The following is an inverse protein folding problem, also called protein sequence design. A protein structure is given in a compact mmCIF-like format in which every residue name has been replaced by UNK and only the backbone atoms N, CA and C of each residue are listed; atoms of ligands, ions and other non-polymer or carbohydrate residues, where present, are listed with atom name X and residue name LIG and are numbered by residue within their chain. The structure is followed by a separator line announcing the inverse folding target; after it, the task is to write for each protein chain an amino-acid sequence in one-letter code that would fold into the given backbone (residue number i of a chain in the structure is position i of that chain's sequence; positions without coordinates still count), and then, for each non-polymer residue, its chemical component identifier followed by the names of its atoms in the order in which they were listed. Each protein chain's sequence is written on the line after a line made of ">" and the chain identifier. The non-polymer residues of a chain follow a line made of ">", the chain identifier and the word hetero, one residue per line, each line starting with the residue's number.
data_IF_129074897140
#
_entry.id   IF_129074897140
#
_cell.length_a   1.000
_cell.length_b   1.000
_cell.length_c   1.000
_cell.angle_alpha   90.00
_cell.angle_beta   90.00
_cell.angle_gamma   90.00
#
_symmetry.space_group_name_H-M   'P 1'
#
loop_
_entity.id
_entity.type
_entity.pdbx_description
1 polymer ?
#
# COMPACT_ATOMS: atom_id res chain seq x y z
N UNK A 1 23.97 -34.65 28.66
CA UNK A 1 22.30 -34.37 28.22
C UNK A 1 21.63 -33.08 28.23
N UNK A 2 22.68 -31.79 28.44
CA UNK A 2 22.19 -30.67 28.23
C UNK A 2 22.08 -30.35 26.66
N UNK A 3 23.12 -31.24 25.81
CA UNK A 3 23.98 -31.19 25.13
C UNK A 3 22.62 -31.41 23.40
N UNK A 4 21.85 -32.58 23.47
CA UNK A 4 20.66 -32.55 22.99
C UNK A 4 19.62 -31.82 22.74
N UNK A 5 19.48 -31.06 23.85
CA UNK A 5 18.26 -29.93 24.16
C UNK A 5 18.75 -28.68 23.29
N UNK A 6 20.11 -28.03 23.58
CA UNK A 6 20.15 -27.24 23.15
C UNK A 6 20.40 -27.06 21.61
N UNK A 7 20.94 -28.00 21.00
CA UNK A 7 21.29 -28.59 19.69
C UNK A 7 19.43 -28.24 18.90
N UNK A 8 18.69 -29.08 19.86
CA UNK A 8 17.53 -28.91 19.09
C UNK A 8 16.86 -27.67 19.23
N UNK A 9 17.12 -26.87 20.58
CA UNK A 9 16.41 -25.56 20.38
C UNK A 9 17.32 -24.55 19.33
N UNK A 10 18.22 -24.84 18.78
CA UNK A 10 19.20 -23.97 18.11
C UNK A 10 18.33 -24.24 16.98
N UNK A 11 18.04 -25.61 16.43
CA UNK A 11 17.85 -26.33 14.98
C UNK A 11 16.15 -25.47 15.05
N UNK A 12 15.35 -25.24 15.65
CA UNK A 12 13.88 -24.91 15.79
C UNK A 12 13.90 -22.87 16.04
N UNK A 13 14.86 -22.30 16.72
CA UNK A 13 15.01 -21.33 16.23
C UNK A 13 15.50 -20.46 15.12
N UNK A 14 16.61 -21.23 14.29
CA UNK A 14 17.03 -20.79 13.02
C UNK A 14 15.82 -21.60 12.31
N UNK A 15 15.26 -22.35 12.32
CA UNK A 15 14.29 -22.98 11.48
C UNK A 15 12.99 -22.00 11.29
N UNK A 16 12.79 -21.35 12.74
CA UNK A 16 11.56 -20.23 12.68
C UNK A 16 12.29 -19.03 12.37
N UNK A 17 13.35 -18.75 12.57
CA UNK A 17 13.83 -17.38 11.99
C UNK A 17 13.84 -17.00 10.41
N UNK A 18 14.38 -18.05 9.94
CA UNK A 18 14.45 -18.57 8.27
C UNK A 18 13.07 -18.17 7.56
N UNK A 19 12.05 -18.80 8.59
CA UNK A 19 10.12 -18.98 7.63
C UNK A 19 9.88 -18.08 8.05
N UNK A 20 9.75 -16.81 9.22
CA UNK A 20 10.20 -15.51 9.98
C UNK A 20 10.20 -14.82 8.09
N UNK A 21 11.65 -14.56 8.62
CA UNK A 21 12.20 -13.78 7.38
C UNK A 21 11.77 -14.00 5.21
N UNK A 22 11.47 -15.32 5.41
CA UNK A 22 10.51 -15.39 4.10
C UNK A 22 9.14 -14.88 4.11
N UNK A 23 8.35 -14.58 5.58
CA UNK A 23 7.29 -14.20 6.01
C UNK A 23 7.58 -12.87 5.11
N UNK A 24 8.51 -12.26 5.63
CA UNK A 24 8.65 -10.54 5.74
C UNK A 24 9.28 -10.20 3.90
N UNK A 25 10.20 -10.87 3.99
CA UNK A 25 9.65 -10.60 1.82
C UNK A 25 9.06 -10.68 1.14
N UNK A 26 8.03 -11.29 1.33
CA UNK A 26 6.48 -11.60 0.62
C UNK A 26 5.94 -10.49 1.15
N UNK A 27 5.65 -9.47 2.03
CA UNK A 27 5.07 -8.55 2.56
C UNK A 27 5.84 -7.61 1.94
N UNK A 28 7.29 -7.41 1.93
CA UNK A 28 8.07 -6.06 1.24
C UNK A 28 7.41 -5.92 0.29
N UNK A 29 7.63 -7.24 -0.57
CA UNK A 29 7.10 -7.48 -2.27
C UNK A 29 5.53 -7.19 -2.50
N UNK A 30 4.79 -7.48 -1.72
CA UNK A 30 3.74 -6.80 -1.26
C UNK A 30 3.35 -5.50 -1.54
N UNK A 31 3.90 -4.83 -0.71
CA UNK A 31 3.78 -3.59 -0.39
C UNK A 31 3.87 -2.71 -1.59
N UNK A 32 5.56 -2.99 -1.97
CA UNK A 32 6.11 -2.56 -3.58
C UNK A 32 5.16 -2.69 -4.46
N UNK A 33 4.46 -3.65 -4.90
CA UNK A 33 3.15 -3.67 -5.79
C UNK A 33 2.03 -2.91 -5.79
N UNK A 34 1.61 -2.96 -4.43
CA UNK A 34 0.42 -1.61 -3.71
C UNK A 34 0.88 -0.31 -4.14
N UNK A 35 1.96 -0.18 -3.83
CA UNK A 35 2.53 1.52 -4.11
C UNK A 35 2.04 1.57 -5.63
N UNK A 36 2.78 0.74 -6.34
CA UNK A 36 2.31 0.95 -8.02
C UNK A 36 1.73 0.56 -8.30
N UNK A 37 0.17 -0.09 -7.82
CA UNK A 37 -1.43 -0.15 -8.25
C UNK A 37 -1.69 1.63 -7.24
N UNK A 38 -1.39 1.91 -6.10
CA UNK A 38 -1.60 2.99 -5.99
C UNK A 38 -1.72 4.19 -6.91
N UNK A 39 -0.05 4.43 -7.15
CA UNK A 39 0.24 5.28 -8.66
C UNK A 39 -0.63 5.19 -9.24
N UNK A 40 -0.81 4.21 -9.70
CA UNK A 40 -1.41 3.86 -11.41
C UNK A 40 -2.84 4.44 -10.90
N UNK A 41 -3.66 4.12 -9.70
CA UNK A 41 -5.02 4.72 -9.78
C UNK A 41 -5.35 6.11 -9.42
N UNK A 42 -4.02 6.32 -8.24
CA UNK A 42 -3.92 8.20 -8.61
C UNK A 42 -3.91 8.63 -10.00
N UNK A 43 -3.39 8.46 -10.92
CA UNK A 43 -2.54 8.63 -12.27
C UNK A 43 -4.01 8.83 -13.09
N UNK A 44 -5.00 7.92 -12.95
CA UNK A 44 -5.96 7.62 -13.64
C UNK A 44 -7.35 8.55 -13.06
N UNK A 45 -6.96 8.88 -11.74
CA UNK A 45 -8.17 9.67 -11.26
C UNK A 45 -7.67 11.15 -11.56
N UNK A 46 -6.20 11.64 -11.85
CA UNK A 46 -5.63 12.69 -12.73
C UNK A 46 -6.21 12.93 -14.01
N UNK A 47 -6.02 11.77 -14.68
CA UNK A 47 -6.96 11.87 -16.09
C UNK A 47 -8.33 12.18 -15.64
N UNK A 48 -9.35 11.39 -14.77
CA UNK A 48 -10.61 11.61 -14.69
C UNK A 48 -11.10 13.32 -14.41
N UNK A 49 -10.16 13.59 -13.63
CA UNK A 49 -10.11 15.02 -13.39
C UNK A 49 -9.88 15.94 -14.41
N UNK A 50 -9.10 15.70 -15.64
CA UNK A 50 -8.60 16.69 -16.75
C UNK A 50 -9.88 16.06 -17.66
N UNK A 51 -9.96 15.19 -17.81
CA UNK A 51 -11.48 14.68 -18.79
C UNK A 51 -12.31 13.87 -18.42
N UNK A 52 -13.18 13.96 -17.83
CA UNK A 52 -14.32 12.82 -17.08
C UNK A 52 -14.66 12.05 -18.55
N UNK A 53 -15.22 12.81 -19.73
CA UNK A 53 -15.43 11.82 -20.45
C UNK A 53 -14.89 11.46 -21.66
N UNK A 54 -13.45 11.30 -21.44
CA UNK A 54 -12.45 10.51 -21.95
C UNK A 54 -12.67 9.27 -21.57
N UNK A 55 -12.85 9.40 -19.95
CA UNK A 55 -12.59 8.32 -19.21
C UNK A 55 -14.15 7.51 -19.34
N UNK A 56 -14.77 8.17 -19.19
CA UNK A 56 -16.06 7.57 -19.43
C UNK A 56 -16.67 6.74 -20.69
N UNK A 57 -16.09 7.33 -21.58
CA UNK A 57 -16.07 6.94 -22.80
C UNK A 57 -15.08 5.60 -23.51
N UNK A 58 -14.05 6.29 -22.93
CA UNK A 58 -12.87 4.78 -22.84
C UNK A 58 -13.87 3.49 -21.94
N UNK A 59 -14.22 3.41 -20.91
CA UNK A 59 -14.61 2.46 -19.72
C UNK A 59 -15.63 1.97 -20.61
N UNK A 60 -16.89 2.20 -21.38
CA UNK A 60 -18.07 2.27 -21.56
C UNK A 60 -17.40 1.42 -23.22
N UNK A 61 -16.31 1.85 -23.56
CA UNK A 61 -15.98 1.27 -25.09
C UNK A 61 -15.22 -0.26 -24.52
N UNK A 62 -14.71 -0.68 -23.55
CA UNK A 62 -14.19 -1.58 -22.99
C UNK A 62 -15.36 -2.51 -22.45
N UNK A 63 -16.73 -1.94 -21.92
CA UNK A 63 -17.37 -3.06 -21.42
C UNK A 63 -18.14 -3.41 -22.92
N UNK A 64 -18.82 -2.63 -23.63
CA UNK A 64 -19.41 -2.70 -25.14
C UNK A 64 -18.74 -3.68 -26.18
N UNK A 65 -17.20 -3.53 -26.07
CA UNK A 65 -16.73 -4.64 -26.85
C UNK A 65 -16.73 -6.17 -26.05
N UNK A 66 -17.06 -6.15 -24.94
CA UNK A 66 -17.49 -7.29 -24.37
C UNK A 66 -18.43 -7.89 -24.06
N UNK A 67 -19.81 -7.14 -24.24
CA UNK A 67 -21.01 -6.83 -24.70
C UNK A 67 -20.68 -7.07 -25.92
N UNK A 68 -20.81 -7.86 -27.01
CA UNK A 68 -21.41 -8.13 -28.01
C UNK A 68 -22.67 -8.01 -28.28
N UNK A 69 -23.45 -7.34 -28.27
CA UNK A 69 -24.99 -7.04 -28.16
C UNK A 69 -25.20 -7.28 -29.81
N UNK A 70 -25.40 -8.38 -30.53
CA UNK A 70 -25.63 -8.67 -31.92
C UNK A 70 -26.72 -7.89 -32.52
N UNK A 71 -27.39 -6.96 -31.86
CA UNK A 71 -28.97 -6.57 -32.49
C UNK A 71 -28.14 -5.02 -32.50
N UNK A 72 -27.92 -4.33 -33.77
CA UNK A 72 -26.77 -2.71 -33.90
C UNK A 72 -27.88 -1.66 -32.78
N UNK A 73 -28.18 -1.88 -32.18
CA UNK A 73 -28.96 -0.66 -31.37
C UNK A 73 -27.95 -0.12 -29.96
N UNK A 74 -27.59 1.55 -30.37
CA UNK A 74 -26.13 1.75 -29.67
C UNK A 74 -26.54 1.76 -28.38
N UNK A 75 -26.28 1.08 -27.74
CA UNK A 75 -26.74 0.94 -25.42
C UNK A 75 -26.07 2.39 -25.09
N UNK A 76 -27.20 2.81 -24.77
CA UNK A 76 -26.97 4.13 -23.58
C UNK A 76 -25.80 3.87 -22.87
N UNK A 77 -24.63 4.44 -22.46
CA UNK A 77 -23.56 4.32 -21.82
C UNK A 77 -24.12 4.00 -20.37
N UNK A 78 -22.78 2.20 -20.33
CA UNK A 78 -23.97 1.73 -19.19
C UNK A 78 -23.15 2.55 -17.47
N UNK A 79 -22.23 3.15 -17.68
CA UNK A 79 -21.50 4.11 -16.61
C UNK A 79 -21.65 5.36 -16.81
N UNK A 80 -22.36 5.93 -15.98
CA UNK A 80 -22.17 7.52 -15.74
C UNK A 80 -20.76 8.31 -15.36
N UNK A 81 -20.06 9.31 -15.23
CA UNK A 81 -19.18 9.60 -15.10
C UNK A 81 -19.19 9.76 -13.44
N UNK A 82 -19.86 9.98 -12.66
CA UNK A 82 -20.00 10.04 -11.24
C UNK A 82 -19.70 8.76 -10.98
N UNK A 83 -20.03 7.68 -11.32
CA UNK A 83 -20.17 6.19 -10.74
C UNK A 83 -18.98 5.89 -11.03
N UNK A 84 -18.07 6.16 -12.10
CA UNK A 84 -16.68 5.86 -12.20
C UNK A 84 -15.77 6.44 -11.24
N UNK A 85 -16.20 7.31 -11.16
CA UNK A 85 -15.11 8.31 -10.31
C UNK A 85 -15.06 7.37 -8.30
N UNK A 86 -16.55 7.58 -7.99
CA UNK A 86 -16.64 6.90 -6.74
C UNK A 86 -16.17 5.29 -6.96
N UNK A 87 -16.17 4.50 -7.67
CA UNK A 87 -15.34 3.20 -8.30
C UNK A 87 -13.93 3.35 -7.77
N UNK A 88 -13.46 4.14 -8.50
CA UNK A 88 -11.60 4.87 -8.36
C UNK A 88 -11.49 5.49 -7.17
N UNK A 89 -12.23 5.83 -6.41
CA UNK A 89 -11.59 6.25 -5.50
C UNK A 89 -12.33 5.16 -4.44
N UNK A 90 -13.08 4.39 -4.03
CA UNK A 90 -13.19 3.00 -3.53
C UNK A 90 -11.72 2.25 -3.58
N UNK A 91 -11.76 2.04 -4.95
CA UNK A 91 -10.26 1.52 -5.10
C UNK A 91 -9.42 1.54 -4.49
N UNK A 92 -9.03 2.87 -4.53
CA UNK A 92 -8.29 3.93 -3.80
C UNK A 92 -8.09 3.51 -2.15
N UNK A 93 -9.19 3.86 -1.68
CA UNK A 93 -9.32 3.47 -0.32
C UNK A 93 -8.81 1.81 0.11
N UNK A 94 -9.02 1.17 -0.60
CA UNK A 94 -9.25 -0.27 -0.08
C UNK A 94 -7.42 -0.63 -0.82
N UNK A 95 -6.67 -0.21 -1.95
CA UNK A 95 -5.80 -0.38 -2.17
C UNK A 95 -4.48 0.61 -0.57
N UNK A 96 -5.01 1.34 -0.44
CA UNK A 96 -4.39 2.31 0.40
C UNK A 96 -4.09 1.77 1.82
N UNK A 97 -5.50 1.39 2.51
CA UNK A 97 -5.79 0.22 3.68
C UNK A 97 -4.73 -0.53 3.85
N UNK A 98 -5.09 -1.40 2.46
CA UNK A 98 -4.15 -2.47 2.53
C UNK A 98 -2.37 -1.86 1.94
N UNK A 99 -1.83 -1.53 1.90
CA UNK A 99 -0.73 -0.80 1.38
C UNK A 99 -0.23 -0.11 2.88
N UNK A 100 -1.11 0.69 4.03
CA UNK A 100 -0.68 1.10 5.00
C UNK A 100 -0.47 -0.23 6.28
N UNK A 101 -1.36 -0.79 5.92
CA UNK A 101 -1.12 -2.25 7.06
C UNK A 101 0.14 -3.27 6.53
N UNK A 102 0.35 -3.35 5.31
CA UNK A 102 1.23 -3.73 4.83
C UNK A 102 2.91 -3.04 5.48
N UNK A 103 2.71 -2.03 5.45
CA UNK A 103 4.32 -0.92 5.79
C UNK A 103 4.20 -1.18 7.10
N UNK A 104 3.23 -1.40 7.75
CA UNK A 104 3.26 -1.46 9.63
C UNK A 104 3.16 -2.84 10.00
N UNK A 105 3.23 -3.53 9.22
CA UNK A 105 3.57 -4.97 9.49
C UNK A 105 4.80 -5.39 9.41
N UNK A 106 5.12 -4.82 8.22
CA UNK A 106 6.92 -5.19 7.78
C UNK A 106 7.38 -4.41 8.91
N UNK A 107 7.15 -3.19 9.31
CA UNK A 107 7.99 -2.62 10.76
C UNK A 107 7.85 -3.50 11.45
N UNK A 108 6.65 -4.37 11.91
CA UNK A 108 6.84 -5.19 13.23
C UNK A 108 7.69 -6.46 13.29
N UNK A 109 7.43 -6.91 12.12
CA UNK A 109 8.33 -8.14 11.47
C UNK A 109 9.76 -7.76 11.68
N UNK A 110 10.25 -6.65 11.10
CA UNK A 110 11.75 -6.76 11.39
C UNK A 110 12.23 -5.79 12.62
N UNK A 111 11.19 -5.96 13.84
CA UNK A 111 11.20 -5.59 14.82
C UNK A 111 11.74 -7.10 15.72
N UNK A 112 11.00 -8.15 15.46
CA UNK A 112 10.86 -9.61 15.23
C UNK A 112 11.96 -10.00 15.47
N UNK A 113 11.93 -9.95 13.96
CA UNK A 113 13.11 -10.96 13.28
C UNK A 113 14.75 -10.04 13.98
N UNK A 114 15.22 -8.87 14.83
CA UNK A 114 16.19 -8.23 15.87
C UNK A 114 16.24 -9.06 17.00
N UNK A 115 14.71 -9.24 17.28
CA UNK A 115 14.76 -10.38 19.10
C UNK A 115 15.67 -11.69 18.60
N UNK A 116 14.72 -12.39 17.29
CA UNK A 116 15.50 -13.24 17.03
C UNK A 116 16.57 -13.76 16.66
N UNK A 117 17.53 -12.60 16.43
CA UNK A 117 18.90 -12.27 16.12
C UNK A 117 19.24 -12.48 17.16
N UNK A 118 18.78 -11.48 18.36
CA UNK A 118 19.48 -11.42 19.45
C UNK A 118 19.81 -12.43 20.55
N UNK A 119 18.32 -13.62 20.30
CA UNK A 119 18.57 -14.94 21.32
C UNK A 119 19.42 -15.75 20.45
N UNK A 120 19.63 -16.12 19.14
CA UNK A 120 20.08 -16.89 18.50
C UNK A 120 21.67 -16.43 18.43
N UNK A 121 21.87 -15.31 18.64
CA UNK A 121 23.73 -14.78 18.29
C UNK A 121 24.07 -15.19 20.20
N UNK A 122 23.75 -15.41 21.05
CA UNK A 122 23.89 -15.74 22.55
C UNK A 122 24.52 -17.21 22.42
N UNK A 123 24.05 -17.98 20.97
CA UNK A 123 24.07 -19.31 20.92
C UNK A 123 25.43 -19.75 20.03
N UNK A 124 26.39 -18.45 19.64
CA UNK A 124 26.97 -18.51 18.29
C UNK A 124 28.33 -17.57 18.82
N UNK A 125 29.64 -17.83 19.10
CA UNK A 125 30.54 -16.69 18.90
C UNK A 125 30.62 -15.55 17.81
N UNK A 126 30.06 -16.27 16.89
CA UNK A 126 30.53 -15.94 15.21
C UNK A 126 29.08 -14.94 15.30
N UNK A 127 29.14 -14.07 14.01
CA UNK A 127 28.53 -13.35 13.28
C UNK A 127 27.10 -13.87 12.51
N UNK A 128 26.96 -15.58 12.72
CA UNK A 128 26.35 -16.21 11.78
C UNK A 128 24.61 -16.00 11.45
N UNK A 129 24.06 -15.33 12.59
CA UNK A 129 22.98 -14.62 12.69
C UNK A 129 22.38 -13.39 12.79
N UNK A 130 23.83 -12.57 12.25
CA UNK A 130 23.77 -10.76 12.32
C UNK A 130 23.33 -10.39 11.00
N UNK A 131 22.91 -10.95 9.69
CA UNK A 131 22.99 -10.89 8.69
C UNK A 131 21.78 -9.79 8.30
N UNK A 132 20.71 -9.68 8.67
CA UNK A 132 19.64 -8.85 8.44
C UNK A 132 19.38 -8.17 9.10
N UNK A 133 19.88 -7.71 11.08
CA UNK A 133 19.76 -6.66 11.83
C UNK A 133 21.39 -6.19 11.99
N UNK A 134 22.21 -6.53 12.71
CA UNK A 134 23.62 -5.48 13.09
C UNK A 134 24.48 -5.36 12.24
N UNK A 135 24.51 -6.69 10.46
CA UNK A 135 25.02 -6.25 9.59
C UNK A 135 23.94 -5.44 8.93
N UNK A 136 22.84 -5.56 8.12
CA UNK A 136 22.32 -4.75 7.26
C UNK A 136 22.32 -2.82 7.55
N UNK A 137 22.40 -2.28 9.49
CA UNK A 137 22.15 -1.24 9.86
C UNK A 137 23.23 -0.87 9.86
N UNK A 138 24.61 -1.76 10.21
CA UNK A 138 25.94 -1.04 9.94
C UNK A 138 26.47 -0.85 8.95
N UNK A 139 25.95 -1.85 7.78
CA UNK A 139 25.95 -1.64 6.03
C UNK A 139 25.28 -0.64 5.33
N UNK A 140 24.10 -0.16 6.33
CA UNK A 140 23.20 0.76 5.58
C UNK A 140 23.28 1.61 4.38
N UNK A 141 23.36 0.53 3.07
CA UNK A 141 23.91 1.77 1.98
C UNK A 141 22.82 3.13 1.99
N UNK A 142 23.49 4.23 1.54
CA UNK A 142 22.62 5.66 1.71
C UNK A 142 21.33 5.82 0.77
N UNK A 143 21.46 4.59 0.07
CA UNK A 143 20.14 3.96 -1.19
C UNK A 143 18.82 3.45 0.07
N UNK A 144 19.61 2.71 0.87
CA UNK A 144 17.99 2.17 1.47
C UNK A 144 17.58 3.16 2.64
N UNK A 145 18.46 3.80 2.79
CA UNK A 145 17.60 4.96 4.14
C UNK A 145 17.32 5.90 2.80
N UNK A 146 17.63 6.38 1.84
CA UNK A 146 16.36 6.59 0.49
C UNK A 146 15.76 6.46 0.37
N UNK A 147 15.22 5.20 0.13
CA UNK A 147 14.00 4.37 -0.12
C UNK A 147 13.54 4.16 1.23
N UNK A 148 13.69 3.79 2.38
CA UNK A 148 12.47 4.46 3.50
C UNK A 148 12.30 5.57 3.57
N UNK A 149 12.94 6.54 3.32
CA UNK A 149 12.58 8.02 3.10
C UNK A 149 11.59 8.25 2.63
N UNK A 150 11.50 7.75 0.89
CA UNK A 150 10.71 7.76 -0.02
C UNK A 150 9.09 7.00 0.39
N UNK A 151 9.28 5.87 1.18
CA UNK A 151 7.70 5.35 1.84
C UNK A 151 7.31 6.15 2.99
N UNK A 152 7.79 6.44 3.76
CA UNK A 152 7.79 6.96 5.07
C UNK A 152 6.91 8.41 5.39
N UNK A 153 7.65 9.12 4.45
CA UNK A 153 7.77 11.05 4.27
C UNK A 153 7.17 11.05 2.52
N UNK A 154 8.01 11.29 1.65
CA UNK A 154 7.63 11.42 0.49
C UNK A 154 5.65 11.07 0.24
N UNK A 155 5.58 9.98 -0.15
CA UNK A 155 4.49 8.87 -0.75
C UNK A 155 3.59 9.78 0.32
N UNK A 156 3.50 9.55 1.52
CA UNK A 156 2.06 9.89 2.62
C UNK A 156 2.30 11.79 1.94
N UNK A 157 3.18 11.89 1.40
CA UNK A 157 2.71 14.00 1.54
C UNK A 157 2.22 13.98 0.12
N UNK A 158 3.00 13.68 -0.20
CA UNK A 158 2.18 13.39 -1.94
C UNK A 158 0.66 13.17 -2.12
N UNK A 159 0.48 11.85 -1.22
CA UNK A 159 -0.83 11.23 -0.94
C UNK A 159 -1.49 12.63 -0.62
N UNK A 160 -1.34 12.72 0.38
CA UNK A 160 -2.34 13.73 1.53
C UNK A 160 -2.41 15.16 0.10
N UNK A 161 -1.17 15.63 -0.23
CA UNK A 161 -1.66 16.72 -1.25
C UNK A 161 -2.63 16.29 -2.71
N UNK A 162 -2.40 15.23 -2.96
CA UNK A 162 -3.39 14.67 -4.10
C UNK A 162 -4.88 14.54 -3.38
N UNK A 163 -4.91 14.37 -1.88
CA UNK A 163 -6.13 14.09 -1.64
C UNK A 163 -6.87 15.39 -1.27
N UNK A 164 -6.21 16.50 -1.01
CA UNK A 164 -6.28 18.04 -0.59
C UNK A 164 -7.18 18.45 -2.08
N UNK A 165 -5.99 18.19 -2.67
CA UNK A 165 -6.39 18.40 -4.60
C UNK A 165 -7.55 17.75 -4.88
N UNK A 166 -8.16 16.61 -4.90
CA UNK A 166 -9.24 15.94 -5.23
C UNK A 166 -10.52 16.54 -4.44
N UNK A 167 -10.66 16.94 -3.02
CA UNK A 167 -11.59 17.64 -2.75
C UNK A 167 -12.11 18.80 -3.11
N UNK A 168 -10.63 19.29 -3.18
CA UNK A 168 -11.14 20.81 -3.64
C UNK A 168 -11.48 21.48 -5.00
N UNK A 169 -11.38 19.86 -6.06
CA UNK A 169 -12.14 19.33 -7.26
C UNK A 169 -13.55 18.72 -7.14
N UNK A 170 -14.07 18.20 -6.31
CA UNK A 170 -15.26 17.92 -5.84
C UNK A 170 -16.18 18.71 -5.43
N UNK A 171 -15.41 19.85 -4.87
CA UNK A 171 -16.02 21.51 -4.28
C UNK A 171 -16.43 21.81 -5.33
N UNK A 172 -15.55 22.16 -6.22
CA UNK A 172 -15.74 23.16 -7.75
C UNK A 172 -16.68 22.68 -8.52
N UNK A 173 -16.88 21.56 -8.65
CA UNK A 173 -17.32 20.70 -10.11
C UNK A 173 -18.52 20.89 -9.48
N UNK A 174 -19.38 22.24 -10.32
CA UNK A 174 -20.77 22.00 -10.25
C UNK A 174 -21.64 20.77 -10.73
N UNK A 175 -21.19 20.16 -12.01
CA UNK A 175 -21.96 19.06 -12.95
C UNK A 175 -22.28 17.62 -12.02
N UNK A 176 -21.74 17.31 -11.00
CA UNK A 176 -21.77 15.96 -10.31
C UNK A 176 -22.84 16.44 -9.35
N UNK A 177 -23.66 15.08 -9.06
CA UNK A 177 -24.91 15.26 -8.24
C UNK A 177 -24.39 14.85 -6.94
N UNK A 178 -25.95 15.72 -6.34
CA UNK A 178 -25.28 15.72 -4.74
C UNK A 178 -25.22 14.76 -4.16
N UNK A 179 -25.88 13.66 -3.96
CA UNK A 179 -25.77 12.55 -3.55
C UNK A 179 -24.47 11.73 -4.03
N UNK A 180 -23.79 11.92 -4.77
CA UNK A 180 -22.65 11.33 -5.30
C UNK A 180 -21.20 12.02 -4.86
N UNK A 181 -21.32 13.08 -4.87
CA UNK A 181 -20.48 14.01 -4.11
C UNK A 181 -20.52 13.97 -2.67
N UNK A 182 -21.57 13.72 -1.68
CA UNK A 182 -21.13 12.52 -0.48
C UNK A 182 -20.69 11.70 -0.53
N UNK A 183 -20.86 10.48 -1.19
CA UNK A 183 -20.32 9.75 -1.02
C UNK A 183 -18.53 9.80 -1.40
N UNK A 184 -18.15 10.34 -2.57
CA UNK A 184 -16.97 10.60 -2.78
C UNK A 184 -15.97 11.46 -1.80
N UNK A 185 -17.28 12.18 -0.76
CA UNK A 185 -16.25 13.09 0.52
C UNK A 185 -16.64 12.27 1.03
N UNK A 186 -17.13 11.13 1.57
CA UNK A 186 -16.87 10.23 3.17
C UNK A 186 -16.09 9.38 2.56
N UNK A 187 -15.99 8.78 1.09
CA UNK A 187 -14.83 7.86 0.82
C UNK A 187 -13.07 8.82 1.00
N UNK A 188 -13.34 9.74 0.56
CA UNK A 188 -12.04 11.01 0.39
C UNK A 188 -11.39 11.02 2.33
N UNK A 189 -12.78 11.43 3.13
CA UNK A 189 -12.89 11.27 4.77
C UNK A 189 -12.01 10.18 5.41
N UNK A 190 -12.44 8.88 4.90
CA UNK A 190 -11.95 7.61 5.12
C UNK A 190 -10.34 7.39 5.20
N UNK A 191 -10.17 7.67 3.70
CA UNK A 191 -8.77 8.01 3.35
C UNK A 191 -8.04 8.51 4.25
N UNK A 192 -8.11 9.93 4.42
CA UNK A 192 -7.68 10.86 5.00
C UNK A 192 -7.37 10.10 6.38
N UNK A 193 -8.58 9.81 7.08
CA UNK A 193 -8.19 8.94 8.34
C UNK A 193 -7.32 7.80 8.13
N UNK A 194 -7.43 7.15 7.42
CA UNK A 194 -6.56 5.83 7.35
C UNK A 194 -4.86 6.58 7.47
N UNK A 195 -4.92 7.63 6.60
CA UNK A 195 -3.39 8.23 6.23
C UNK A 195 -3.13 8.79 7.71
N UNK A 196 -4.13 9.26 8.58
CA UNK A 196 -3.52 10.01 9.69
C UNK A 196 -3.50 8.97 10.71
N UNK A 197 -4.21 7.97 10.99
CA UNK A 197 -3.58 6.17 11.64
C UNK A 197 -2.36 5.62 11.60
N UNK A 198 -2.16 5.87 10.55
CA UNK A 198 -0.92 5.37 9.63
C UNK A 198 0.74 6.20 10.37
N UNK A 199 0.14 7.82 9.82
CA UNK A 199 1.39 8.37 10.32
C UNK A 199 1.26 8.06 11.80
N UNK A 200 0.13 8.15 12.23
CA UNK A 200 0.26 8.41 14.08
C UNK A 200 0.89 7.29 14.38
N UNK A 201 0.80 5.92 14.02
CA UNK A 201 1.47 4.08 13.79
C UNK A 201 3.63 4.44 13.81
N UNK A 202 3.45 4.89 13.09
CA UNK A 202 5.12 5.84 12.38
C UNK A 202 5.48 6.00 13.41
N UNK A 203 4.96 7.14 13.71
CA UNK A 203 5.85 8.17 14.65
C UNK A 203 5.94 7.72 15.82
N UNK A 204 4.68 6.86 16.61
CA UNK A 204 5.29 6.16 17.73
C UNK A 204 6.22 5.29 17.91
N UNK A 205 6.98 4.69 16.43
CA UNK A 205 7.59 3.34 16.47
C UNK A 205 9.31 4.51 16.35
N UNK A 206 9.54 5.73 15.93
CA UNK A 206 10.77 6.49 16.10
C UNK A 206 11.13 6.52 17.16
#
# INVERSE_FOLDING_TARGET
>A
MSDDKDIKLIEVLSKHYSETFDLVRQVVARRDRLFLYILLVIFVLLLYMSNPEAIRDWVNSVFSSQLKVENGTEIAPLFDVSVIGAVLLLGLLSLSHTYFQAVLHVERQYDYVYKLEDQLSKHFEDPAFTREGRHYLKHQHKFSGWTKSIFWYLFPFLYLAFMLFWMWFLVINPVTPLIYKIVDFAISLSILNSLRLYLLALNRRQ
#
